data_IF_783498424462
#
_entry.id   IF_783498424462
#
_cell.length_a   1.000
_cell.length_b   1.000
_cell.length_c   1.000
_cell.angle_alpha   90.00
_cell.angle_beta   90.00
_cell.angle_gamma   90.00
#
_symmetry.space_group_name_H-M   'P 1'
#
loop_
_entity.id
_entity.type
_entity.pdbx_description
1 polymer ?
#
# COMPACT_ATOMS: atom_id res chain seq x y z
N UNK A 1 -29.98 14.61 -6.76
CA UNK A 1 -28.73 14.38 -5.73
C UNK A 1 -28.65 13.01 -4.75
N UNK A 2 -29.98 13.56 -3.74
CA UNK A 2 -29.83 12.33 -2.65
C UNK A 2 -29.67 11.02 -2.93
N UNK A 3 -30.83 11.02 -4.24
CA UNK A 3 -30.75 9.37 -4.74
C UNK A 3 -29.11 8.77 -5.36
N UNK A 4 -28.54 9.56 -6.08
CA UNK A 4 -27.48 9.74 -6.24
C UNK A 4 -26.18 8.50 -5.28
N UNK A 5 -26.37 9.76 -4.02
CA UNK A 5 -25.36 9.30 -2.82
C UNK A 5 -26.38 8.12 -2.18
N UNK A 6 -27.55 7.75 -2.43
CA UNK A 6 -27.99 6.48 -1.42
C UNK A 6 -27.30 5.27 -2.53
N UNK A 7 -27.60 5.59 -3.71
CA UNK A 7 -27.06 4.45 -4.73
C UNK A 7 -25.36 4.42 -4.35
N UNK A 8 -24.75 4.77 -4.10
CA UNK A 8 -23.15 5.08 -3.54
C UNK A 8 -22.82 4.39 -2.49
N UNK A 9 -23.87 4.70 -1.50
CA UNK A 9 -23.48 4.10 0.07
C UNK A 9 -24.18 2.56 -0.36
N UNK A 10 -25.49 2.25 -0.86
CA UNK A 10 -26.15 1.53 -1.10
C UNK A 10 -24.91 0.12 -1.97
N UNK A 11 -24.18 0.51 -2.83
CA UNK A 11 -23.18 -0.42 -3.79
C UNK A 11 -21.87 -0.66 -2.77
N UNK A 12 -21.64 0.35 -1.91
CA UNK A 12 -20.64 0.34 -0.31
C UNK A 12 -20.65 -0.98 0.15
N UNK A 13 -22.20 -0.95 0.52
CA UNK A 13 -22.29 -1.80 1.71
C UNK A 13 -22.18 -3.10 1.38
N UNK A 14 -22.75 -3.85 0.04
CA UNK A 14 -22.66 -4.79 -1.22
C UNK A 14 -21.40 -5.01 -1.23
N UNK A 15 -20.42 -4.54 -1.79
CA UNK A 15 -19.40 -4.59 -1.65
C UNK A 15 -18.82 -5.09 -0.52
N UNK A 16 -18.65 -4.34 0.95
CA UNK A 16 -18.43 -4.98 1.90
C UNK A 16 -18.79 -6.41 2.22
N UNK A 17 -19.93 -6.71 1.87
CA UNK A 17 -20.38 -8.02 2.19
C UNK A 17 -19.83 -8.76 1.47
N UNK A 18 -19.46 -8.65 -0.21
CA UNK A 18 -18.76 -9.70 -0.68
C UNK A 18 -17.41 -9.57 -0.17
N UNK A 19 -17.04 -8.75 -0.09
CA UNK A 19 -15.53 -8.52 0.56
C UNK A 19 -15.14 -8.97 2.04
N UNK A 20 -16.24 -9.43 2.95
CA UNK A 20 -16.20 -10.22 4.10
C UNK A 20 -16.16 -11.80 3.77
N UNK A 21 -17.44 -11.98 2.97
CA UNK A 21 -17.99 -13.54 2.12
C UNK A 21 -16.28 -13.77 1.45
N UNK A 22 -15.48 -13.68 0.42
CA UNK A 22 -14.65 -13.63 -0.56
C UNK A 22 -13.49 -13.47 0.16
N UNK A 23 -12.73 -12.75 0.61
CA UNK A 23 -11.72 -12.38 0.85
C UNK A 23 -10.98 -12.23 2.34
N UNK A 24 -12.02 -12.41 3.53
CA UNK A 24 -11.30 -12.51 4.60
C UNK A 24 -10.02 -13.79 4.62
N UNK A 25 -10.04 -14.72 3.86
CA UNK A 25 -8.59 -15.64 4.22
C UNK A 25 -7.47 -14.99 3.25
N UNK A 26 -7.83 -14.14 2.43
CA UNK A 26 -6.71 -13.64 1.50
C UNK A 26 -6.15 -12.49 2.36
N UNK A 27 -7.24 -11.21 3.56
CA UNK A 27 -6.81 -10.37 3.69
C UNK A 27 -5.96 -10.86 5.19
N UNK A 28 -6.14 -12.02 5.81
CA UNK A 28 -5.64 -12.57 6.77
C UNK A 28 -4.56 -13.31 6.42
N UNK A 29 -4.24 -14.00 5.42
CA UNK A 29 -2.85 -14.51 4.93
C UNK A 29 -1.88 -13.58 4.65
N UNK A 30 -2.55 -12.25 3.54
CA UNK A 30 -1.69 -10.99 3.55
C UNK A 30 -1.25 -10.27 4.59
N UNK A 31 -2.03 -9.94 5.80
CA UNK A 31 -1.72 -9.83 7.26
C UNK A 31 -0.53 -10.20 8.16
N UNK A 32 -0.53 -11.78 7.70
CA UNK A 32 0.63 -12.84 7.83
C UNK A 32 1.58 -12.62 7.64
N UNK A 33 1.58 -12.25 6.43
CA UNK A 33 3.13 -12.09 5.66
C UNK A 33 3.78 -10.99 5.90
N UNK A 34 2.81 -9.67 6.24
CA UNK A 34 3.25 -8.70 6.08
C UNK A 34 3.94 -8.80 7.86
N UNK A 35 3.54 -9.16 8.61
CA UNK A 35 3.69 -9.28 10.38
C UNK A 35 4.99 -10.32 10.47
N UNK A 36 5.42 -11.13 9.67
CA UNK A 36 6.21 -12.43 9.67
C UNK A 36 7.67 -11.73 9.20
N UNK A 37 7.54 -10.60 7.76
CA UNK A 37 8.19 -9.93 7.18
C UNK A 37 9.18 -8.96 8.21
N UNK A 38 7.91 -8.40 8.76
CA UNK A 38 8.27 -7.10 9.71
C UNK A 38 9.35 -7.84 11.33
N UNK A 39 8.77 -8.97 11.71
CA UNK A 39 9.33 -9.86 12.53
C UNK A 39 11.02 -10.12 12.36
N UNK A 40 10.69 -10.73 11.32
CA UNK A 40 12.12 -10.99 10.77
C UNK A 40 13.37 -9.95 10.34
N UNK A 41 12.89 -8.72 10.94
CA UNK A 41 13.74 -7.32 10.45
C UNK A 41 13.71 -6.68 9.55
N UNK A 42 12.35 -7.33 8.74
CA UNK A 42 12.56 -6.43 6.97
C UNK A 42 11.50 -5.51 6.75
N UNK A 43 11.59 -4.64 5.69
CA UNK A 43 10.46 -3.62 5.89
C UNK A 43 9.53 -3.66 4.36
N UNK A 44 8.24 -2.91 4.69
CA UNK A 44 7.72 -3.18 4.06
C UNK A 44 7.57 -1.80 2.68
N UNK A 45 7.70 -1.82 1.43
CA UNK A 45 7.76 -1.22 0.26
C UNK A 45 6.69 -0.94 0.08
N UNK A 46 5.86 0.19 -0.21
CA UNK A 46 4.67 0.36 -0.88
C UNK A 46 4.06 0.89 -2.11
N UNK A 47 3.56 0.69 -2.98
CA UNK A 47 3.63 1.37 -4.56
C UNK A 47 2.36 1.21 -4.86
N UNK A 48 1.66 2.26 -5.61
CA UNK A 48 0.39 2.71 -5.99
C UNK A 48 -0.12 3.79 -6.90
N UNK A 49 -0.38 4.10 -7.12
CA UNK A 49 -0.99 5.04 -8.69
C UNK A 49 -2.40 5.79 -8.42
N UNK A 50 -2.27 7.15 -8.52
CA UNK A 50 -3.41 8.09 -8.27
C UNK A 50 -4.04 8.02 -6.67
N UNK A 51 -5.47 7.39 -6.72
CA UNK A 51 -5.88 7.23 -5.03
C UNK A 51 -5.07 5.84 -4.32
N UNK A 52 -4.62 5.08 -5.25
CA UNK A 52 -3.61 3.98 -4.58
C UNK A 52 -2.17 4.55 -4.18
N UNK A 53 -2.09 5.33 -4.66
CA UNK A 53 -0.43 6.09 -4.37
C UNK A 53 -1.20 6.84 -2.86
N UNK A 54 -1.99 7.41 -2.88
CA UNK A 54 -2.74 8.22 -1.72
C UNK A 54 -2.84 7.22 -0.26
N UNK A 55 -3.59 5.48 -0.80
CA UNK A 55 -3.97 4.98 0.10
C UNK A 55 -2.49 3.77 0.33
N UNK A 56 -1.44 4.04 -0.26
CA UNK A 56 0.07 3.44 0.08
C UNK A 56 1.27 4.23 1.18
N UNK A 57 0.49 5.67 0.96
CA UNK A 57 1.57 6.71 2.01
C UNK A 57 0.46 6.77 3.33
N UNK A 58 -0.48 6.23 2.86
CA UNK A 58 -1.31 6.00 4.52
C UNK A 58 -1.41 5.27 5.08
N UNK A 59 -0.98 3.97 4.31
CA UNK A 59 -0.60 2.46 5.12
C UNK A 59 0.97 2.42 5.77
N UNK A 60 1.76 3.17 5.05
CA UNK A 60 3.00 3.36 5.54
C UNK A 60 2.98 4.58 6.24
N UNK A 61 2.28 5.21 6.74
CA UNK A 61 2.35 6.43 7.60
C UNK A 61 1.86 6.01 9.05
N UNK A 62 0.74 4.81 9.22
CA UNK A 62 0.26 4.38 9.73
C UNK A 62 1.20 2.85 10.45
N UNK A 63 2.04 2.56 9.90
CA UNK A 63 3.18 1.93 10.10
C UNK A 63 4.02 2.76 10.74
N UNK A 64 4.53 3.84 10.09
CA UNK A 64 5.81 4.17 10.78
C UNK A 64 5.70 5.06 11.82
N UNK A 65 3.74 5.86 12.05
CA UNK A 65 3.51 6.40 13.22
C UNK A 65 2.61 5.21 13.98
N UNK A 66 1.60 5.83 14.85
CA UNK A 66 1.01 5.00 15.78
C UNK A 66 -0.15 4.21 15.60
N UNK A 67 -0.87 4.49 14.28
CA UNK A 67 -1.85 3.85 14.20
C UNK A 67 -3.05 3.69 15.36
N UNK A 68 -3.03 2.62 16.13
CA UNK A 68 -4.09 2.12 17.52
C UNK A 68 -3.28 2.64 18.49
N UNK A 69 -1.92 2.32 18.53
CA UNK A 69 -1.10 1.91 19.95
C UNK A 69 -0.26 2.57 19.83
N UNK A 70 0.17 3.27 21.14
CA UNK A 70 2.13 3.47 21.55
C UNK A 70 2.93 2.47 21.08
N UNK A 71 3.72 2.50 20.46
CA UNK A 71 4.32 1.32 19.92
C UNK A 71 6.01 1.87 19.28
N UNK A 72 6.63 1.08 19.52
CA UNK A 72 7.65 1.72 18.41
C UNK A 72 7.34 1.52 17.00
N UNK A 73 8.14 2.33 16.43
CA UNK A 73 7.70 2.54 15.18
C UNK A 73 8.42 1.05 13.79
N UNK A 74 7.60 1.10 12.97
CA UNK A 74 7.47 -0.24 12.29
C UNK A 74 8.33 0.30 11.08
N UNK A 75 9.15 -0.60 10.12
CA UNK A 75 9.76 0.17 9.10
C UNK A 75 8.58 0.04 7.78
N UNK A 76 8.56 0.94 7.13
CA UNK A 76 7.50 0.78 5.87
C UNK A 76 8.13 2.35 5.01
N UNK A 77 8.13 2.11 3.84
CA UNK A 77 8.24 2.84 2.70
C UNK A 77 7.85 3.36 1.63
N UNK A 78 6.69 4.02 1.43
CA UNK A 78 5.87 4.72 0.13
C UNK A 78 6.46 5.20 -0.89
N UNK A 79 6.76 4.69 -2.11
CA UNK A 79 7.45 4.51 -2.91
C UNK A 79 7.62 5.66 -4.25
N UNK A 80 6.21 6.48 -3.82
CA UNK A 80 5.64 7.64 -4.45
C UNK A 80 6.05 8.84 -3.85
N UNK A 81 6.43 8.79 -2.82
CA UNK A 81 6.42 10.48 -1.67
C UNK A 81 7.75 10.69 -2.03
N UNK A 82 8.87 10.38 -2.42
CA UNK A 82 9.93 11.10 -3.11
C UNK A 82 9.89 11.86 -4.44
N UNK A 83 9.64 12.48 -4.85
CA UNK A 83 9.51 13.54 -5.87
C UNK A 83 10.29 13.78 -7.00
N UNK A 84 11.83 13.90 -6.17
CA UNK A 84 12.77 13.93 -6.91
C UNK A 84 12.88 12.64 -7.77
N UNK A 85 12.95 11.63 -7.06
CA UNK A 85 12.91 10.01 -7.69
C UNK A 85 12.09 9.73 -8.37
N UNK A 86 11.17 10.03 -8.34
CA UNK A 86 9.49 9.79 -9.37
C UNK A 86 10.21 10.70 -10.69
N UNK A 87 10.14 12.08 -10.44
CA UNK A 87 10.37 12.96 -11.63
C UNK A 87 11.81 12.38 -12.46
N UNK A 88 13.12 12.16 -11.69
CA UNK A 88 14.20 11.44 -12.61
C UNK A 88 13.93 10.25 -13.04
N UNK A 89 13.65 9.57 -11.97
CA UNK A 89 13.51 7.85 -13.23
C UNK A 89 12.49 8.16 -14.39
N UNK A 90 10.76 9.08 -13.99
CA UNK A 90 10.17 8.93 -14.70
C UNK A 90 10.56 9.59 -16.48
N UNK A 91 11.78 10.88 -15.83
CA UNK A 91 12.57 11.48 -17.19
C UNK A 91 13.45 10.54 -17.78
N UNK A 92 13.89 10.21 -17.11
CA UNK A 92 15.33 9.35 -17.88
C UNK A 92 15.13 7.61 -18.24
N UNK A 93 14.22 6.99 -17.64
CA UNK A 93 13.88 5.83 -18.05
C UNK A 93 12.19 5.82 -18.32
N UNK A 94 11.65 6.37 -18.09
CA UNK A 94 10.12 5.83 -18.14
C UNK A 94 9.25 6.21 -16.96
N UNK A 95 8.20 6.40 -17.26
CA UNK A 95 7.27 6.10 -15.97
C UNK A 95 6.52 4.62 -15.56
N UNK A 96 6.92 3.90 -16.47
CA UNK A 96 7.06 2.18 -15.86
C UNK A 96 7.68 1.94 -15.29
N UNK A 97 9.08 2.79 -15.08
CA UNK A 97 10.21 1.92 -14.31
C UNK A 97 10.11 2.69 -12.74
N UNK A 98 9.49 3.72 -13.04
CA UNK A 98 9.71 4.84 -11.36
C UNK A 98 9.70 3.80 -10.40
N UNK A 99 9.10 2.53 -9.93
CA UNK A 99 8.87 1.70 -8.97
C UNK A 99 9.78 0.64 -8.64
N UNK A 100 9.80 -0.14 -10.05
CA UNK A 100 11.26 -1.16 -10.18
C UNK A 100 12.24 -0.45 -10.22
N UNK A 101 12.93 0.86 -10.46
CA UNK A 101 14.05 1.61 -9.87
C UNK A 101 14.40 1.08 -8.58
N UNK A 102 13.43 1.83 -7.69
CA UNK A 102 13.50 1.95 -6.73
C UNK A 102 13.16 0.87 -5.84
N UNK A 103 12.75 -0.18 -5.99
CA UNK A 103 12.99 -1.61 -5.44
C UNK A 103 14.38 -2.07 -5.44
N UNK A 104 15.05 -1.94 -6.79
CA UNK A 104 16.07 -2.63 -7.38
C UNK A 104 17.16 -2.08 -6.54
N UNK A 105 17.15 -0.70 -6.12
CA UNK A 105 17.65 0.24 -5.36
C UNK A 105 17.47 -0.12 -3.13
N UNK A 106 15.92 -0.08 -3.02
CA UNK A 106 15.43 0.12 -1.55
C UNK A 106 15.48 -1.44 -1.13
N UNK A 107 14.81 -3.01 -2.26
CA UNK A 107 14.54 -3.68 -1.09
C UNK A 107 15.64 -4.75 -0.75
N UNK A 108 16.05 -5.41 0.36
CA UNK A 108 16.66 -6.47 0.36
C UNK A 108 15.91 -8.06 0.53
N UNK A 109 16.38 -8.89 0.93
CA UNK A 109 16.25 -10.39 0.87
C UNK A 109 14.83 -10.36 1.81
N UNK A 110 14.83 -9.87 3.16
CA UNK A 110 13.79 -10.08 3.88
C UNK A 110 12.78 -9.29 3.53
N UNK A 111 12.53 -8.20 2.78
CA UNK A 111 11.22 -7.51 2.29
C UNK A 111 10.35 -7.63 1.72
N UNK A 112 9.39 -6.93 2.22
CA UNK A 112 7.88 -7.15 0.93
C UNK A 112 7.69 -6.13 0.59
N UNK A 113 7.54 -6.47 -0.69
CA UNK A 113 6.73 -5.56 -1.44
C UNK A 113 5.30 -5.30 -1.46
N UNK A 114 4.29 -4.41 -1.32
CA UNK A 114 2.95 -4.18 -1.21
C UNK A 114 2.41 -3.27 -2.65
N UNK A 115 1.88 -3.85 -3.96
CA UNK A 115 1.46 -3.13 -4.46
C UNK A 115 0.03 -2.98 -4.35
N UNK A 116 -1.03 -1.61 -4.92
CA UNK A 116 -1.94 -1.35 -4.61
C UNK A 116 -2.45 -1.02 -6.09
N UNK A 117 -3.11 -1.37 -7.10
CA UNK A 117 -3.79 -1.18 -8.07
C UNK A 117 -5.45 -1.20 -8.09
N UNK A 118 -5.84 -0.67 -9.20
CA UNK A 118 -7.19 -0.99 -9.00
C UNK A 118 -7.60 -1.87 -10.73
N UNK A 119 -6.56 -1.64 -10.83
CA UNK A 119 -6.45 -2.10 -13.11
C UNK A 119 -5.28 -2.77 -13.46
#
# INVERSE_FOLDING_TARGET
MQEKIKGYLARHIELFRSVEQELCVEIARSATMLTETLRSGGKILVMGNGGSAADAQHFSGELVGRFLEDRPAIAAIALHTDTSVLTAVGNDFGFDEIFSRQVEALAGENDLLFGISTS
#
